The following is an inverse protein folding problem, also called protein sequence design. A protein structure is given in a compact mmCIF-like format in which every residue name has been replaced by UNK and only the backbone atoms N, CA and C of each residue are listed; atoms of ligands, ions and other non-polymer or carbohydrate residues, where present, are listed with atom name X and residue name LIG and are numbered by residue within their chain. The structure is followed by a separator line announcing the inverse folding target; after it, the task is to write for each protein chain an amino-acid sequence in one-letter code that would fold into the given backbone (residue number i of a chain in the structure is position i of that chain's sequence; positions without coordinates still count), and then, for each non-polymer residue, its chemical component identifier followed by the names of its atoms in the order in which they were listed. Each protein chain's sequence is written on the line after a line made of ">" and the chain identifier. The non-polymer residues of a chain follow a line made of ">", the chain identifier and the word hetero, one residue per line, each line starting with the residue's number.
data_IF_561767017424
#
_entry.id   IF_561767017424
#
_cell.length_a   1.000
_cell.length_b   1.000
_cell.length_c   1.000
_cell.angle_alpha   90.00
_cell.angle_beta   90.00
_cell.angle_gamma   90.00
#
_symmetry.space_group_name_H-M   'P 1'
#
loop_
_entity.id
_entity.type
_entity.pdbx_description
1 polymer ?
#
# COMPACT_ATOMS: atom_id res chain seq x y z
N UNK A 1 -13.36 7.75 -4.20
CA UNK A 1 -13.24 9.19 -4.00
C UNK A 1 -13.06 10.35 -5.64
N UNK A 2 -13.71 9.44 -6.68
CA UNK A 2 -13.90 10.09 -8.27
C UNK A 2 -14.97 10.49 -8.51
N UNK A 3 -15.95 10.02 -8.17
CA UNK A 3 -17.39 10.13 -8.39
C UNK A 3 -18.01 11.85 -8.15
N UNK A 4 -17.41 12.46 -7.48
CA UNK A 4 -17.70 13.87 -7.14
C UNK A 4 -17.24 14.71 -8.02
N UNK A 5 -16.23 13.85 -8.71
CA UNK A 5 -15.53 15.05 -9.73
C UNK A 5 -15.95 15.05 -11.53
N UNK A 6 -16.56 13.76 -11.29
CA UNK A 6 -16.98 13.55 -12.93
C UNK A 6 -15.78 13.33 -13.96
N UNK A 7 -15.92 12.77 -15.24
CA UNK A 7 -14.88 12.97 -16.24
C UNK A 7 -13.67 11.97 -16.14
N UNK A 8 -12.31 12.57 -16.35
CA UNK A 8 -11.50 11.62 -16.67
C UNK A 8 -10.66 11.73 -15.65
N UNK A 9 -11.03 11.99 -14.46
CA UNK A 9 -10.81 11.74 -12.98
C UNK A 9 -11.19 10.73 -12.17
N UNK A 10 -11.94 10.29 -12.63
CA UNK A 10 -12.71 8.62 -11.50
C UNK A 10 -11.42 7.71 -12.86
N UNK A 11 -11.03 7.46 -14.04
CA UNK A 11 -9.85 7.21 -14.56
C UNK A 11 -8.52 7.08 -13.88
N UNK A 12 -8.32 8.48 -13.53
CA UNK A 12 -7.25 8.71 -13.11
C UNK A 12 -7.07 8.11 -11.81
N UNK A 13 -8.14 8.34 -10.24
CA UNK A 13 -8.43 8.10 -9.28
C UNK A 13 -7.87 5.87 -9.32
N UNK A 14 -8.38 5.32 -10.24
CA UNK A 14 -8.58 4.07 -10.67
C UNK A 14 -7.40 3.22 -10.99
N UNK A 15 -6.67 4.20 -11.96
CA UNK A 15 -5.00 3.55 -12.11
C UNK A 15 -4.20 3.84 -11.16
N UNK A 16 -4.91 5.15 -10.52
CA UNK A 16 -3.39 5.41 -9.39
C UNK A 16 -3.09 3.65 -8.26
N UNK A 17 -4.17 3.50 -7.79
CA UNK A 17 -4.32 2.29 -7.10
C UNK A 17 -3.29 0.78 -7.66
N UNK A 18 -3.13 0.31 -8.74
CA UNK A 18 -2.67 -0.62 -9.53
C UNK A 18 -1.40 -0.26 -9.81
N UNK A 19 -0.76 1.14 -10.51
CA UNK A 19 0.17 1.49 -10.74
C UNK A 19 1.11 1.42 -9.45
N UNK A 20 0.70 1.85 -8.15
CA UNK A 20 1.07 2.14 -7.14
C UNK A 20 1.38 0.59 -6.24
N UNK A 21 0.68 -0.10 -6.43
CA UNK A 21 1.22 -1.60 -5.91
C UNK A 21 2.17 -1.93 -7.49
N UNK A 22 2.09 -1.81 -8.28
CA UNK A 22 2.97 -2.64 -9.97
C UNK A 22 4.26 -1.55 -9.31
N UNK A 23 4.41 -0.79 -9.08
CA UNK A 23 5.65 0.21 -9.23
C UNK A 23 6.71 -0.61 -7.78
N UNK A 24 5.69 -0.12 -6.67
CA UNK A 24 6.33 -0.53 -5.67
C UNK A 24 6.71 -2.31 -5.29
N UNK A 25 6.24 -3.42 -6.11
CA UNK A 25 6.80 -4.37 -6.24
C UNK A 25 7.83 -4.09 -7.18
N UNK A 26 8.07 -3.91 -8.55
CA UNK A 26 9.10 -3.70 -9.54
C UNK A 26 10.22 -3.22 -8.77
N UNK A 27 9.95 -2.35 -7.95
CA UNK A 27 11.19 -1.42 -7.20
C UNK A 27 12.01 -2.22 -6.14
N UNK A 28 11.40 -3.02 -5.00
CA UNK A 28 11.27 -3.95 -3.85
C UNK A 28 11.58 -4.94 -4.29
N UNK A 29 11.19 -5.66 -5.02
CA UNK A 29 11.60 -7.69 -5.93
C UNK A 29 12.70 -7.62 -5.57
N UNK A 30 14.27 -6.78 -6.65
CA UNK A 30 15.28 -7.37 -6.39
C UNK A 30 15.80 -7.12 -4.71
N UNK A 31 15.38 -5.87 -4.27
CA UNK A 31 16.17 -6.06 -3.07
C UNK A 31 15.64 -7.04 -1.85
N UNK A 32 14.34 -7.63 -1.92
CA UNK A 32 13.59 -8.51 -1.29
C UNK A 32 14.17 -9.55 -2.04
N UNK A 33 14.79 -9.84 -3.12
CA UNK A 33 15.27 -11.26 -3.67
C UNK A 33 16.71 -11.45 -2.63
N UNK A 34 17.62 -10.29 -2.93
CA UNK A 34 18.73 -10.18 -2.32
C UNK A 34 18.77 -10.75 -0.59
N UNK A 35 18.16 -10.15 -0.53
CA UNK A 35 17.95 -9.84 1.30
C UNK A 35 18.17 -11.59 1.77
N UNK A 36 16.42 -11.88 1.00
CA UNK A 36 15.64 -13.64 1.05
C UNK A 36 17.63 -14.36 1.06
N UNK A 37 18.35 -14.34 -0.31
CA UNK A 37 18.60 -15.11 -0.42
C UNK A 37 20.06 -14.85 0.84
N UNK A 38 20.71 -13.90 1.47
CA UNK A 38 21.56 -13.85 2.02
C UNK A 38 21.27 -14.47 3.28
N UNK A 39 20.04 -14.53 3.71
CA UNK A 39 19.32 -14.86 5.14
C UNK A 39 19.05 -16.39 5.25
N UNK A 40 18.97 -16.80 3.76
CA UNK A 40 19.21 -18.50 4.32
C UNK A 40 17.81 -18.87 3.63
N UNK A 41 17.46 -17.88 2.20
CA UNK A 41 16.27 -18.46 2.00
C UNK A 41 16.22 -19.22 0.54
N UNK A 42 16.10 -20.21 0.13
CA UNK A 42 16.00 -21.20 -1.07
C UNK A 42 15.13 -20.75 -2.24
N UNK A 43 14.46 -19.53 -2.01
CA UNK A 43 13.44 -19.59 -3.49
C UNK A 43 14.30 -19.17 -4.64
N UNK A 44 13.52 -19.86 -5.78
CA UNK A 44 13.65 -19.39 -6.44
C UNK A 44 13.25 -17.78 -7.29
N UNK A 45 13.68 -17.17 -7.71
CA UNK A 45 13.45 -15.86 -8.52
C UNK A 45 11.93 -15.50 -8.99
N UNK A 46 11.49 -17.18 -9.88
CA UNK A 46 10.41 -17.17 -10.08
C UNK A 46 9.31 -17.52 -8.87
N UNK A 47 9.72 -18.32 -8.10
CA UNK A 47 8.58 -18.22 -7.03
C UNK A 47 8.17 -17.05 -6.31
N UNK A 48 9.29 -16.78 -5.83
CA UNK A 48 8.99 -15.10 -5.41
C UNK A 48 8.38 -14.05 -6.27
N UNK A 49 8.49 -13.75 -7.83
CA UNK A 49 7.47 -13.13 -8.11
C UNK A 49 6.31 -13.42 -8.17
N UNK A 50 6.09 -15.10 -8.56
CA UNK A 50 4.67 -15.47 -8.40
C UNK A 50 3.92 -15.61 -6.88
N UNK A 51 4.93 -14.98 -5.52
CA UNK A 51 3.97 -15.29 -4.04
C UNK A 51 4.09 -13.71 -4.55
N UNK A 52 4.75 -12.78 -4.92
CA UNK A 52 4.30 -11.50 -4.82
C UNK A 52 2.98 -11.02 -5.07
N UNK A 53 2.60 -11.59 -6.53
CA UNK A 53 1.32 -11.47 -7.52
C UNK A 53 0.25 -11.42 -6.26
N UNK A 54 0.23 -13.01 -6.08
CA UNK A 54 -0.93 -13.44 -4.74
C UNK A 54 -1.23 -12.54 -4.18
N UNK A 55 0.29 -12.44 -2.97
CA UNK A 55 -0.07 -10.96 -2.05
C UNK A 55 -0.57 -9.86 -2.47
N UNK A 56 -0.16 -9.39 -3.74
CA UNK A 56 -0.79 -7.96 -4.33
C UNK A 56 -2.50 -8.26 -4.43
N UNK A 57 -2.53 -9.38 -5.37
CA UNK A 57 -4.16 -9.77 -5.61
C UNK A 57 -4.84 -9.68 -4.50
N UNK A 58 -4.13 -10.26 -3.27
CA UNK A 58 -5.02 -10.44 -1.80
C UNK A 58 -5.12 -8.88 -1.22
N UNK A 59 -3.90 -8.11 -1.61
CA UNK A 59 -3.97 -6.48 -1.11
C UNK A 59 -4.98 -5.49 -2.24
N UNK A 60 -5.07 -5.98 -3.41
CA UNK A 60 -5.73 -5.18 -4.12
C UNK A 60 -7.83 -5.84 -4.02
N UNK A 61 -7.96 -7.00 -3.85
CA UNK A 61 -9.39 -7.57 -3.34
C UNK A 61 -9.17 -7.03 -2.09
N UNK A 62 -8.29 -6.47 -0.43
CA UNK A 62 -9.21 -6.41 0.31
C UNK A 62 -9.43 -4.47 -0.08
N UNK A 63 -8.17 -3.90 -0.95
CA UNK A 63 -8.75 -2.38 -0.93
C UNK A 63 -10.48 -1.98 -1.45
N UNK A 64 -10.24 -3.06 -2.65
CA UNK A 64 -11.78 -2.87 -3.38
C UNK A 64 -13.16 -3.19 -2.09
N UNK A 65 -12.69 -4.20 -1.48
CA UNK A 65 -13.64 -4.63 -0.24
C UNK A 65 -14.00 -3.42 1.04
N UNK A 66 -12.91 -2.56 0.92
CA UNK A 66 -12.93 -1.59 1.87
C UNK A 66 -13.53 0.00 1.32
N UNK A 67 -13.51 -0.45 -0.48
CA UNK A 67 -14.38 0.28 -0.60
C UNK A 67 -15.46 1.40 -0.72
N UNK A 68 -16.82 0.49 -0.85
CA UNK A 68 -17.73 0.90 0.10
C UNK A 68 -17.48 1.98 1.62
N UNK A 69 -16.88 1.69 2.48
CA UNK A 69 -16.62 2.28 3.89
C UNK A 69 -16.10 3.56 3.32
N UNK A 70 -15.19 3.46 2.68
CA UNK A 70 -14.41 4.99 1.78
C UNK A 70 -15.72 5.55 1.20
N UNK A 71 -16.72 5.10 0.47
CA UNK A 71 -17.64 5.82 0.23
C UNK A 71 -18.36 6.51 0.85
N UNK A 72 -18.91 5.67 1.65
CA UNK A 72 -19.73 6.26 3.02
C UNK A 72 -19.15 6.99 3.49
N UNK A 73 -17.99 7.15 4.27
CA UNK A 73 -17.69 8.08 4.65
C UNK A 73 -17.71 9.43 4.00
N UNK A 74 -17.23 9.69 3.00
CA UNK A 74 -16.98 10.42 1.83
C UNK A 74 -18.53 11.01 1.42
N UNK A 75 -19.62 10.55 1.62
CA UNK A 75 -20.33 10.93 1.42
C UNK A 75 -21.50 11.38 2.48
N UNK A 76 -21.23 11.19 3.91
CA UNK A 76 -21.37 11.58 4.76
C UNK A 76 -20.27 13.07 6.00
N UNK A 77 -19.61 13.39 4.43
CA UNK A 77 -18.80 14.26 5.38
C UNK A 77 -18.67 15.10 4.29
N UNK A 78 -19.70 16.02 3.91
CA UNK A 78 -19.52 17.00 2.81
C UNK A 78 -18.78 18.39 3.37
N UNK A 79 -18.53 18.64 4.85
CA UNK A 79 -17.72 20.01 5.03
C UNK A 79 -16.24 19.29 5.35
N UNK A 80 -15.65 20.45 4.62
CA UNK A 80 -14.20 20.50 3.88
C UNK A 80 -13.18 21.42 5.19
N UNK A 81 -13.52 21.20 6.14
CA UNK A 81 -12.37 21.84 7.09
C UNK A 81 -11.62 20.49 6.82
N UNK A 82 -10.31 21.18 7.92
CA UNK A 82 -8.94 20.23 8.45
C UNK A 82 -9.75 19.35 8.63
N UNK A 83 -10.19 18.80 9.64
CA UNK A 83 -10.93 17.80 10.66
C UNK A 83 -10.96 17.06 9.82
N UNK A 84 -11.99 17.40 8.87
CA UNK A 84 -12.51 16.43 7.69
C UNK A 84 -11.66 15.59 6.82
N UNK A 85 -10.40 16.56 6.17
CA UNK A 85 -9.19 15.75 5.76
C UNK A 85 -8.63 14.93 6.35
N UNK A 86 -8.29 15.58 7.57
CA UNK A 86 -7.43 14.70 8.22
C UNK A 86 -7.97 12.78 8.46
N UNK A 87 -9.30 12.94 9.28
CA UNK A 87 -10.38 11.76 9.06
C UNK A 87 -9.89 10.75 7.67
N UNK A 88 -10.44 11.61 6.61
CA UNK A 88 -10.50 10.65 5.37
C UNK A 88 -9.11 10.14 5.35
N UNK A 89 -7.83 10.80 5.76
CA UNK A 89 -6.32 10.59 5.32
C UNK A 89 -6.40 9.55 6.69
N UNK A 90 -6.76 9.66 7.66
CA UNK A 90 -6.32 8.30 8.37
C UNK A 90 -6.64 7.25 8.03
N UNK A 91 -8.23 6.78 7.65
CA UNK A 91 -9.64 6.40 7.48
C UNK A 91 -8.60 5.39 6.64
N UNK A 92 -8.22 6.19 4.95
CA UNK A 92 -7.06 5.70 3.87
C UNK A 92 -5.84 4.62 4.44
N UNK A 93 -5.09 5.87 5.53
CA UNK A 93 -4.23 5.26 6.16
C UNK A 93 -4.60 4.03 6.68
N UNK A 94 -5.55 4.09 7.32
CA UNK A 94 -5.61 2.60 8.08
C UNK A 94 -6.11 1.28 7.12
N UNK A 95 -7.04 1.59 6.52
CA UNK A 95 -7.88 0.79 5.16
C UNK A 95 -5.92 0.13 4.52
N UNK A 96 -6.03 1.01 4.02
CA UNK A 96 -3.93 0.53 3.61
C UNK A 96 -2.99 -0.43 4.39
N UNK A 97 -3.27 0.17 5.47
CA UNK A 97 -2.06 -0.91 6.21
C UNK A 97 -2.73 -2.40 7.27
N UNK A 98 -4.23 -2.12 6.94
CA UNK A 98 -5.29 -3.53 7.04
C UNK A 98 -4.70 -4.14 5.68
N UNK A 99 -5.09 -3.58 4.41
CA UNK A 99 -4.87 -4.50 3.00
C UNK A 99 -3.10 -4.79 2.86
N UNK A 100 -1.96 -4.24 3.35
CA UNK A 100 -1.06 -4.60 3.67
C UNK A 100 -0.86 -5.34 4.92
N UNK A 101 -1.30 -5.26 5.31
CA UNK A 101 -0.99 -6.50 6.66
C UNK A 101 -1.48 -7.47 6.11
N UNK A 102 -2.62 -7.82 5.33
CA UNK A 102 -3.21 -9.06 4.47
C UNK A 102 -1.90 -9.98 3.49
N UNK A 103 -1.54 -8.55 2.73
CA UNK A 103 -0.34 -9.11 1.72
C UNK A 103 1.05 -10.29 2.61
N UNK A 104 0.81 -9.77 3.78
CA UNK A 104 2.59 -9.91 4.11
C UNK A 104 2.10 -11.31 4.92
N UNK A 105 0.93 -11.29 5.66
CA UNK A 105 0.56 -12.85 5.73
C UNK A 105 0.22 -13.68 4.59
N UNK A 106 -0.39 -13.35 3.56
CA UNK A 106 -0.19 -14.08 2.51
C UNK A 106 1.29 -14.63 2.07
N UNK A 107 2.39 -13.56 2.15
CA UNK A 107 3.83 -13.75 2.02
C UNK A 107 4.33 -14.81 2.47
N UNK A 108 4.25 -14.50 4.05
CA UNK A 108 4.67 -15.82 4.74
C UNK A 108 4.05 -17.10 4.86
N UNK A 109 2.81 -16.84 4.54
CA UNK A 109 2.16 -18.35 4.08
C UNK A 109 2.38 -19.40 3.46
N UNK A 110 2.97 -18.30 2.18
CA UNK A 110 3.07 -19.08 0.65
C UNK A 110 4.84 -19.42 0.80
N UNK A 111 5.50 -18.50 1.62
CA UNK A 111 6.63 -18.84 2.36
C UNK A 111 6.50 -20.37 2.88
N UNK A 112 6.05 -20.10 4.26
CA UNK A 112 5.78 -21.59 4.78
C UNK A 112 5.61 -22.75 4.07
N UNK A 113 4.18 -22.67 2.94
CA UNK A 113 4.08 -23.57 2.40
C UNK A 113 5.47 -24.09 1.58
N UNK A 114 5.82 -23.47 0.79
CA UNK A 114 7.27 -24.01 0.24
C UNK A 114 8.36 -24.92 0.77
N UNK A 115 9.06 -24.28 2.27
CA UNK A 115 9.79 -24.41 3.01
C UNK A 115 9.88 -25.28 3.88
N UNK A 116 8.81 -26.11 4.42
CA UNK A 116 8.11 -26.80 5.71
C UNK A 116 8.45 -26.28 6.64
N UNK A 117 9.04 -27.31 8.01
CA UNK A 117 9.97 -27.13 9.22
C UNK A 117 10.85 -25.98 9.31
N UNK A 118 11.68 -25.96 8.49
CA UNK A 118 12.97 -25.11 8.12
C UNK A 118 12.34 -23.76 8.13
N UNK A 119 12.24 -23.12 9.08
CA UNK A 119 12.78 -21.59 9.75
C UNK A 119 13.52 -20.58 9.14
N UNK A 120 13.86 -21.31 8.59
CA UNK A 120 15.27 -19.97 8.51
C UNK A 120 14.94 -18.64 7.48
N UNK A 121 13.80 -19.44 6.67
CA UNK A 121 13.55 -18.12 5.72
C UNK A 121 12.99 -16.87 6.51
N UNK A 122 12.42 -16.99 7.79
CA UNK A 122 11.78 -16.30 8.29
C UNK A 122 12.39 -14.40 8.21
N UNK A 123 13.63 -14.77 8.93
CA UNK A 123 13.93 -12.88 9.01
C UNK A 123 14.17 -12.47 7.84
N UNK A 124 14.59 -13.18 6.61
CA UNK A 124 14.43 -12.81 5.21
C UNK A 124 13.43 -12.08 4.86
N UNK A 125 12.50 -13.17 4.80
CA UNK A 125 10.90 -12.07 4.46
C UNK A 125 10.62 -11.27 5.58
N UNK A 126 11.10 -11.05 6.85
CA UNK A 126 10.18 -10.31 7.42
C UNK A 126 10.58 -8.83 7.36
N UNK A 127 12.40 -8.86 7.26
CA UNK A 127 12.82 -7.82 6.66
C UNK A 127 12.60 -6.84 5.52
N UNK A 128 12.42 -8.10 4.34
CA UNK A 128 12.23 -7.74 3.06
C UNK A 128 10.79 -7.13 2.92
N UNK A 129 9.85 -7.72 4.16
CA UNK A 129 8.57 -6.82 4.18
C UNK A 129 8.64 -5.56 4.78
N UNK A 130 9.34 -5.30 5.29
CA UNK A 130 9.53 -4.19 6.18
C UNK A 130 10.21 -2.85 5.04
N UNK A 131 11.42 -3.03 3.81
CA UNK A 131 11.52 -2.63 3.01
C UNK A 131 10.46 -2.49 1.77
N UNK A 132 9.74 -3.58 2.03
CA UNK A 132 8.18 -3.15 1.22
C UNK A 132 6.99 -2.24 1.77
N UNK A 133 6.93 -2.51 2.76
CA UNK A 133 5.90 -1.38 3.40
C UNK A 133 6.80 -0.24 3.14
N UNK A 134 8.12 -0.13 3.94
CA UNK A 134 8.68 1.45 3.53
C UNK A 134 8.78 2.30 2.00
N UNK A 135 8.97 1.34 1.29
CA UNK A 135 8.76 1.61 -0.04
C UNK A 135 7.16 2.25 -0.80
N UNK A 136 6.50 1.39 -0.24
CA UNK A 136 4.95 1.48 -0.64
C UNK A 136 4.28 2.19 -0.21
N UNK A 137 4.64 2.75 1.30
CA UNK A 137 3.76 4.02 2.06
C UNK A 137 4.36 5.23 1.98
N UNK A 138 5.66 5.26 1.02
CA UNK A 138 6.11 6.49 0.24
C UNK A 138 5.82 6.58 -0.81
N UNK A 139 5.91 5.64 -1.67
CA UNK A 139 4.95 5.25 -2.96
C UNK A 139 3.66 6.44 -2.86
N UNK A 140 2.75 5.47 -2.03
CA UNK A 140 1.46 6.17 -1.70
C UNK A 140 1.06 7.19 -1.58
N UNK A 141 2.27 8.57 -0.53
CA UNK A 141 2.04 9.52 -0.27
C UNK A 141 2.40 10.25 -1.53
N UNK A 142 3.34 10.23 -2.49
CA UNK A 142 3.68 10.57 -3.81
C UNK A 142 2.27 10.73 -4.61
N UNK A 143 2.30 9.46 -5.25
CA UNK A 143 1.03 9.22 -5.67
C UNK A 143 -0.70 9.68 -5.22
N UNK A 144 -0.53 9.62 -4.11
CA UNK A 144 -2.08 10.13 -3.60
C UNK A 144 -3.06 9.13 -4.12
N UNK A 145 -3.12 8.38 -3.93
CA UNK A 145 -4.69 7.68 -4.88
C UNK A 145 -5.99 8.08 -4.22
N UNK A 146 -6.27 8.48 -2.71
CA UNK A 146 -7.37 8.89 -2.08
C UNK A 146 -7.59 10.81 -1.98
N UNK A 147 -6.41 11.22 -1.97
CA UNK A 147 -6.54 12.61 -1.04
C UNK A 147 -7.12 13.52 -2.34
N UNK A 148 -7.67 13.69 -3.14
CA UNK A 148 -7.85 14.77 -3.82
C UNK A 148 -9.46 14.21 -4.94
N UNK A 149 -9.36 15.76 -5.16
CA UNK A 149 -10.43 16.79 -6.23
C UNK A 149 -9.37 17.12 -7.45
N UNK A 150 -8.11 17.24 -7.43
CA UNK A 150 -7.14 18.05 -8.51
C UNK A 150 -7.43 17.24 -9.88
N UNK A 151 -7.21 17.74 -10.86
CA UNK A 151 -7.29 16.99 -12.30
C UNK A 151 -5.71 16.47 -12.53
N UNK A 152 -4.64 17.32 -11.91
CA UNK A 152 -3.29 16.88 -12.10
C UNK A 152 -2.99 15.41 -11.62
N UNK A 153 -2.79 14.73 -12.89
CA UNK A 153 -2.07 13.11 -12.12
C UNK A 153 -0.93 13.22 -11.67
N UNK A 154 0.04 13.33 -11.68
CA UNK A 154 1.36 14.27 -10.84
C UNK A 154 1.09 15.39 -10.09
N UNK A 155 0.74 15.25 -8.99
CA UNK A 155 1.48 16.30 -8.18
C UNK A 155 2.98 17.05 -8.04
N UNK A 156 3.33 18.01 -7.98
CA UNK A 156 4.54 18.42 -7.41
C UNK A 156 5.33 17.55 -6.26
N UNK A 157 6.41 17.06 -6.24
CA UNK A 157 6.75 16.29 -4.88
C UNK A 157 6.68 17.30 -3.94
N UNK A 158 6.08 17.12 -2.81
CA UNK A 158 5.66 17.64 -1.58
C UNK A 158 5.75 16.92 -0.63
N UNK A 159 6.97 17.00 0.56
CA UNK A 159 6.81 16.76 1.71
C UNK A 159 7.21 15.14 1.68
N UNK A 160 7.18 14.13 2.71
CA UNK A 160 7.07 13.09 3.52
C UNK A 160 6.41 12.63 3.86
N UNK A 161 6.09 11.06 3.30
CA UNK A 161 4.76 10.33 4.45
C UNK A 161 5.06 10.10 6.09
N UNK A 162 6.23 10.00 6.31
CA UNK A 162 6.58 9.75 7.91
C UNK A 162 5.98 11.37 8.43
N UNK A 163 7.03 12.35 8.02
CA UNK A 163 6.35 13.61 8.77
C UNK A 163 5.00 14.34 8.48
N UNK A 164 4.37 14.05 7.27
CA UNK A 164 3.12 14.51 7.82
C UNK A 164 2.19 13.40 8.27
N UNK A 165 2.28 12.05 8.49
CA UNK A 165 1.31 11.44 9.63
C UNK A 165 1.69 11.94 11.07
N UNK A 166 3.25 12.03 11.24
CA UNK A 166 3.95 13.30 12.57
C UNK A 166 2.98 14.57 13.08
N UNK A 167 2.93 14.89 11.90
CA UNK A 167 2.37 16.27 12.06
C UNK A 167 0.59 16.21 12.00
N UNK A 168 -0.06 15.24 11.44
CA UNK A 168 -1.25 14.89 11.60
C UNK A 168 -1.60 14.35 12.87
N UNK A 169 -0.83 13.60 13.70
CA UNK A 169 -0.82 12.83 15.08
C UNK A 169 -0.46 14.46 16.07
N UNK A 170 0.45 15.01 16.19
CA UNK A 170 0.87 15.88 17.40
C UNK A 170 -0.13 17.01 16.80
N UNK A 171 -1.05 17.31 16.09
CA UNK A 171 -1.61 18.55 15.70
C UNK A 171 -3.25 18.30 16.45
N UNK A 172 -3.41 16.99 16.68
CA UNK A 172 -4.45 16.22 17.36
C UNK A 172 -4.60 16.22 18.77
N UNK A 173 -3.19 15.67 19.57
CA UNK A 173 -3.31 15.78 20.47
C UNK A 173 -2.89 16.71 21.79
#
# INVERSE_FOLDING_TARGET
>A
MGIYAGGIQILYDALKVPMLLLISLYVSLPTFYVLNAILGGDMTFRQVVVLFMISVTAMSTMLVAFMPVTLFFTITTPERGFASYTFTVMLNVLIFTLAGLTAVVYLLSGFGYIHGENKRWIPGVLIGSCVLAFVGTQLAWVLRPYFNLSLRFIRPLSGNFYVAILELLLRYL
#
